data_IF_406048391254
#
_entry.id   IF_406048391254
#
_cell.length_a   1.000
_cell.length_b   1.000
_cell.length_c   1.000
_cell.angle_alpha   90.00
_cell.angle_beta   90.00
_cell.angle_gamma   90.00
#
_symmetry.space_group_name_H-M   'P 1'
#
loop_
_entity.id
_entity.type
_entity.pdbx_description
1 polymer ?
#
# COMPACT_ATOMS: atom_id res chain seq x y z
N UNK A 1 2.58 7.77 19.84
CA UNK A 1 3.92 8.65 20.84
C UNK A 1 4.64 7.90 20.19
N UNK A 2 5.77 8.20 19.77
CA UNK A 2 7.47 7.45 19.72
C UNK A 2 7.48 6.52 20.95
N UNK A 3 7.74 5.05 20.90
CA UNK A 3 8.18 4.47 21.98
C UNK A 3 9.64 5.38 22.37
N UNK A 4 9.73 4.96 24.18
CA UNK A 4 11.76 5.56 24.30
C UNK A 4 12.52 4.78 23.96
N UNK A 5 12.27 3.45 24.22
CA UNK A 5 12.91 2.79 23.26
C UNK A 5 13.60 2.93 22.49
N UNK A 6 13.08 3.46 21.05
CA UNK A 6 13.21 3.41 19.62
C UNK A 6 14.38 4.43 19.16
N UNK A 7 14.81 3.11 18.78
CA UNK A 7 16.63 3.71 18.31
C UNK A 7 16.33 4.21 16.80
N UNK A 8 16.09 5.45 16.44
CA UNK A 8 16.20 5.74 14.98
C UNK A 8 17.61 5.48 14.10
N UNK A 9 18.77 5.62 14.46
CA UNK A 9 20.27 5.31 14.30
C UNK A 9 20.22 3.97 13.89
N UNK A 10 19.77 3.48 14.65
CA UNK A 10 19.51 1.70 14.45
C UNK A 10 18.10 1.37 13.14
N UNK A 11 17.50 1.87 13.26
CA UNK A 11 16.27 2.09 12.44
C UNK A 11 17.11 2.11 10.61
N UNK A 12 17.73 3.09 10.79
CA UNK A 12 18.34 3.94 9.57
C UNK A 12 19.41 3.28 9.13
N UNK A 13 20.20 2.95 9.88
CA UNK A 13 21.05 1.26 9.62
C UNK A 13 20.69 0.47 9.02
N UNK A 14 19.41 -0.38 9.29
CA UNK A 14 18.63 -1.89 8.93
C UNK A 14 18.26 -1.12 7.35
N UNK A 15 17.52 0.25 6.97
CA UNK A 15 17.29 0.45 6.41
C UNK A 15 17.87 0.78 5.29
N UNK A 16 18.83 1.42 5.51
CA UNK A 16 20.18 1.63 4.23
C UNK A 16 20.71 0.37 3.90
N UNK A 17 20.40 -1.03 4.31
CA UNK A 17 21.09 -2.16 3.80
C UNK A 17 20.01 -2.57 2.82
N UNK A 18 18.99 -2.25 2.59
CA UNK A 18 17.80 -2.27 1.61
C UNK A 18 17.04 -3.37 2.24
N UNK A 19 15.68 -3.12 1.79
CA UNK A 19 14.72 -4.18 2.59
C UNK A 19 14.41 -5.52 1.35
N UNK A 20 14.28 -6.84 1.86
CA UNK A 20 14.33 -8.22 1.30
C UNK A 20 12.32 -8.01 1.03
N UNK A 21 12.15 -8.82 0.01
CA UNK A 21 10.83 -9.37 0.37
C UNK A 21 10.83 -10.22 1.19
N UNK A 22 9.48 -10.46 2.17
CA UNK A 22 9.08 -11.47 3.60
C UNK A 22 10.27 -10.59 4.52
N UNK A 23 10.33 -11.40 5.81
CA UNK A 23 10.33 -11.37 6.45
C UNK A 23 12.13 -10.30 6.66
N UNK A 24 12.85 -11.73 5.94
CA UNK A 24 13.91 -11.35 6.05
C UNK A 24 14.80 -11.68 7.24
N UNK A 25 16.06 -11.50 8.00
CA UNK A 25 17.20 -11.83 8.76
C UNK A 25 17.05 -10.39 9.49
N UNK A 26 18.30 -10.67 10.63
CA UNK A 26 19.04 -9.68 11.26
C UNK A 26 19.52 -8.34 10.47
N UNK A 27 19.93 -8.78 9.51
CA UNK A 27 20.90 -7.58 8.85
C UNK A 27 20.19 -6.92 7.67
N UNK A 28 18.63 -7.90 7.20
CA UNK A 28 18.43 -7.42 5.95
C UNK A 28 16.80 -7.74 6.54
N UNK A 29 16.13 -6.89 6.79
CA UNK A 29 14.82 -6.97 7.61
C UNK A 29 13.88 -6.35 6.87
N UNK A 30 12.12 -6.79 7.01
CA UNK A 30 11.46 -5.88 6.11
C UNK A 30 11.00 -4.58 6.86
N UNK A 31 10.15 -4.15 6.36
CA UNK A 31 9.73 -2.64 7.27
C UNK A 31 9.30 -2.69 8.81
N UNK A 32 8.23 -3.78 9.19
CA UNK A 32 8.05 -4.19 10.63
C UNK A 32 9.13 -4.65 11.54
N UNK A 33 10.14 -5.70 10.54
CA UNK A 33 10.71 -6.24 11.07
C UNK A 33 12.33 -5.59 11.20
N UNK A 34 12.51 -4.36 11.17
CA UNK A 34 13.34 -2.90 11.05
C UNK A 34 12.87 -2.14 12.35
N UNK A 35 11.15 -1.60 12.21
CA UNK A 35 11.07 -1.29 13.55
C UNK A 35 10.91 -2.15 14.55
N UNK A 36 11.01 -3.23 14.75
CA UNK A 36 10.48 -4.22 16.25
C UNK A 36 12.15 -4.24 16.54
N UNK A 37 13.15 -4.57 15.82
CA UNK A 37 14.58 -4.33 15.87
C UNK A 37 14.90 -2.97 16.60
N UNK A 38 14.66 -2.17 15.70
CA UNK A 38 14.87 -0.84 16.44
C UNK A 38 14.19 -0.19 17.89
N UNK A 39 13.26 -1.11 18.35
CA UNK A 39 12.11 -1.13 19.34
C UNK A 39 13.07 -1.87 20.64
N UNK A 40 14.39 -2.00 20.21
CA UNK A 40 14.82 -3.77 20.86
C UNK A 40 14.22 -4.97 21.02
N UNK A 41 12.88 -5.35 20.08
CA UNK A 41 12.28 -6.52 19.88
C UNK A 41 12.56 -7.36 19.56
N UNK A 42 12.15 -8.50 19.09
CA UNK A 42 12.67 -9.58 18.18
C UNK A 42 12.42 -9.32 16.84
N UNK A 43 13.17 -9.82 15.56
CA UNK A 43 13.35 -10.04 14.10
C UNK A 43 11.34 -10.70 13.62
N UNK A 44 10.57 -10.17 13.38
CA UNK A 44 8.70 -10.75 13.32
C UNK A 44 8.81 -9.30 12.35
N UNK A 45 7.71 -9.69 11.57
CA UNK A 45 7.00 -8.99 10.80
C UNK A 45 5.64 -8.54 11.43
N UNK A 46 5.28 -9.53 12.36
CA UNK A 46 4.11 -8.84 13.53
C UNK A 46 4.27 -7.84 13.92
N UNK A 47 3.32 -6.98 14.67
CA UNK A 47 3.10 -5.91 15.58
C UNK A 47 2.93 -6.15 17.17
N UNK A 48 4.50 -6.25 17.37
CA UNK A 48 5.26 -6.90 18.26
C UNK A 48 4.82 -5.35 19.26
N UNK A 49 4.82 -4.34 18.73
CA UNK A 49 5.12 -2.48 19.41
C UNK A 49 3.68 -2.47 19.84
N UNK A 50 3.20 -2.30 21.57
CA UNK A 50 1.87 -1.93 21.41
C UNK A 50 1.94 -0.61 21.07
N UNK A 51 2.23 0.81 19.88
CA UNK A 51 2.69 1.62 19.36
C UNK A 51 1.90 1.95 18.34
N UNK A 52 1.73 0.63 17.49
CA UNK A 52 1.41 0.14 16.24
C UNK A 52 0.22 -0.52 15.86
N UNK A 53 -0.91 0.73 15.04
CA UNK A 53 -1.92 -0.18 14.69
C UNK A 53 -1.68 -1.53 14.18
N UNK A 54 -2.53 -2.79 14.30
CA UNK A 54 -2.44 -3.62 13.80
C UNK A 54 -2.63 -3.86 12.12
N UNK A 55 -3.48 -3.29 11.99
CA UNK A 55 -4.22 -3.01 10.36
C UNK A 55 -2.88 -2.13 9.58
N UNK A 56 -2.79 -1.23 10.12
CA UNK A 56 -1.44 -0.19 9.21
C UNK A 56 -0.09 -1.25 8.95
N UNK A 57 0.32 -2.23 10.24
CA UNK A 57 1.26 -3.14 10.06
C UNK A 57 0.97 -3.49 8.99
N UNK A 58 0.23 -4.46 8.58
CA UNK A 58 -0.64 -5.37 8.03
C UNK A 58 -0.37 -5.28 6.53
N UNK A 59 -0.69 -3.53 6.61
CA UNK A 59 -0.54 -3.05 5.11
C UNK A 59 0.81 -2.54 4.63
N UNK A 60 1.57 -2.35 5.22
CA UNK A 60 2.90 -2.06 5.55
C UNK A 60 3.66 -3.46 5.25
N UNK A 61 3.59 -4.48 5.52
CA UNK A 61 4.10 -5.68 5.30
C UNK A 61 3.69 -6.13 4.21
N UNK A 62 2.10 -6.14 3.32
CA UNK A 62 1.88 -6.33 2.36
C UNK A 62 2.66 -5.46 1.31
N UNK A 63 2.51 -4.06 1.07
CA UNK A 63 3.61 -3.28 0.08
C UNK A 63 4.72 -3.24 0.14
N UNK A 64 5.45 -3.82 1.33
CA UNK A 64 6.86 -4.54 1.03
C UNK A 64 7.04 -5.61 0.61
N UNK A 65 6.52 -6.15 0.63
CA UNK A 65 6.23 -7.89 -0.13
C UNK A 65 5.42 -7.29 -1.52
N UNK A 66 5.20 -6.33 -2.24
CA UNK A 66 5.12 -6.32 -3.83
C UNK A 66 6.05 -6.30 -4.04
N UNK A 67 6.11 -6.26 -5.49
CA UNK A 67 6.80 -6.30 -6.56
C UNK A 67 7.84 -4.97 -6.99
N UNK A 68 8.53 -4.50 -5.70
CA UNK A 68 9.66 -3.35 -6.33
C UNK A 68 10.59 -4.15 -6.95
N UNK A 69 11.45 -2.90 -7.22
CA UNK A 69 12.54 -3.08 -8.86
C UNK A 69 13.53 -3.73 -8.35
N UNK A 70 13.60 -3.64 -6.68
CA UNK A 70 15.15 -3.75 -5.99
C UNK A 70 14.63 -3.62 -4.35
N UNK A 71 15.53 -4.37 -3.61
CA UNK A 71 15.36 -3.92 -1.98
C UNK A 71 15.74 -2.65 -1.56
N UNK A 72 16.84 -1.71 -2.60
CA UNK A 72 17.24 -1.02 -2.03
C UNK A 72 15.78 0.24 -2.50
N UNK A 73 14.96 0.01 -3.88
CA UNK A 73 14.05 0.92 -4.02
C UNK A 73 12.97 0.82 -3.03
N UNK A 74 12.38 -0.32 -2.53
CA UNK A 74 12.03 -1.03 -1.71
C UNK A 74 12.32 -0.18 -0.40
N UNK A 75 13.58 -0.39 -0.07
CA UNK A 75 13.42 0.47 1.52
C UNK A 75 13.30 1.99 1.50
N UNK A 76 14.01 2.77 0.32
CA UNK A 76 13.94 4.06 -0.38
C UNK A 76 12.01 4.43 -0.33
N UNK A 77 11.34 3.53 -0.90
CA UNK A 77 9.97 4.01 -1.15
C UNK A 77 9.00 3.80 0.65
N UNK A 78 9.26 2.71 1.40
CA UNK A 78 9.03 2.46 3.08
C UNK A 78 9.74 2.94 3.97
N UNK A 79 10.75 3.72 3.90
CA UNK A 79 11.24 4.07 4.97
C UNK A 79 10.31 5.28 5.70
N UNK A 80 9.69 6.18 5.06
CA UNK A 80 8.80 6.97 5.68
C UNK A 80 7.85 6.48 6.60
N UNK A 81 7.11 5.65 5.52
CA UNK A 81 5.70 4.63 6.13
C UNK A 81 6.07 4.14 7.03
N UNK A 82 7.50 3.39 7.71
CA UNK A 82 7.70 2.82 8.78
C UNK A 82 7.54 3.60 10.03
N UNK A 83 8.25 4.67 9.46
CA UNK A 83 8.43 5.78 10.70
C UNK A 83 7.20 6.89 11.41
N UNK A 84 6.01 6.60 10.05
CA UNK A 84 4.73 6.71 10.60
C UNK A 84 3.89 5.71 11.05
N UNK A 85 4.18 4.98 11.27
CA UNK A 85 3.90 3.59 11.71
C UNK A 85 3.93 3.71 13.57
N UNK A 86 4.91 4.33 13.82
CA UNK A 86 4.97 4.75 15.20
C UNK A 86 4.18 5.46 16.00
N UNK A 87 3.46 4.89 17.23
CA UNK A 87 2.77 5.56 17.80
C UNK A 87 0.57 5.76 17.37
N UNK A 88 0.71 4.82 16.35
CA UNK A 88 -0.46 4.69 15.17
C UNK A 88 -1.55 3.85 16.25
N UNK A 89 -1.08 3.07 17.44
CA UNK A 89 -2.79 2.57 18.06
C UNK A 89 -3.72 3.07 18.48
N UNK A 90 -3.55 4.68 18.63
CA UNK A 90 -4.72 5.43 18.73
C UNK A 90 -5.55 5.61 17.94
N UNK A 91 -5.49 5.49 16.58
CA UNK A 91 -6.09 5.78 15.36
C UNK A 91 -7.10 5.18 15.26
N UNK A 92 -8.02 5.44 15.26
CA UNK A 92 -9.48 4.79 14.57
C UNK A 92 -9.06 3.80 13.43
N UNK A 93 -9.25 2.39 13.38
CA UNK A 93 -9.12 1.70 12.28
C UNK A 93 -10.10 2.16 11.20
N UNK A 94 -10.76 1.93 11.79
CA UNK A 94 -11.90 2.22 10.67
C UNK A 94 -11.87 3.19 9.85
N UNK A 95 -11.14 4.74 10.61
CA UNK A 95 -11.24 6.11 9.85
C UNK A 95 -9.92 5.58 8.79
N UNK A 96 -9.00 4.76 9.76
CA UNK A 96 -7.83 4.53 8.89
C UNK A 96 -8.19 3.76 7.45
N UNK A 97 -8.96 2.99 7.80
CA UNK A 97 -9.41 2.03 6.29
C UNK A 97 -10.33 2.48 5.07
N UNK A 98 -11.19 3.36 5.91
CA UNK A 98 -12.01 4.30 4.93
C UNK A 98 -10.92 5.28 4.31
N UNK A 99 -10.12 6.15 4.94
CA UNK A 99 -9.04 7.04 4.13
C UNK A 99 -8.38 6.76 3.16
N UNK A 100 -7.79 5.16 3.53
CA UNK A 100 -7.07 4.79 2.64
C UNK A 100 -7.68 3.88 1.56
N UNK A 101 -9.28 3.51 0.75
CA UNK A 101 -9.52 3.29 0.38
C UNK A 101 -10.49 4.60 -0.06
N UNK A 102 -10.67 5.73 -0.13
CA UNK A 102 -10.92 7.05 -0.56
C UNK A 102 -9.64 7.26 -1.34
N UNK A 103 -8.50 7.39 -0.58
CA UNK A 103 -7.00 7.98 -1.17
C UNK A 103 -6.56 7.18 -2.02
N UNK A 104 -6.67 5.78 -2.26
CA UNK A 104 -6.28 4.74 -3.49
C UNK A 104 -6.96 4.92 -4.47
N UNK A 105 -8.44 5.43 -4.62
CA UNK A 105 -9.58 5.64 -5.34
C UNK A 105 -8.87 7.18 -5.89
N UNK A 106 -8.75 8.05 -5.47
CA UNK A 106 -8.21 9.68 -5.96
C UNK A 106 -6.48 9.51 -6.71
N UNK A 107 -5.99 8.46 -5.73
CA UNK A 107 -4.31 9.13 -6.59
C UNK A 107 -3.57 7.99 -7.00
N UNK A 108 -4.31 6.43 -6.44
CA UNK A 108 -3.57 5.05 -7.16
C UNK A 108 -4.22 4.41 -8.35
N UNK A 109 -5.40 4.40 -8.23
CA UNK A 109 -6.44 3.55 -9.56
C UNK A 109 -6.77 5.00 -10.38
N UNK A 110 -6.29 6.07 -10.55
CA UNK A 110 -6.31 7.05 -11.98
C UNK A 110 -4.85 6.82 -12.40
N UNK A 111 -3.76 6.56 -12.08
CA UNK A 111 -2.38 6.19 -12.47
C UNK A 111 -3.02 4.71 -13.29
N UNK A 112 -3.36 3.91 -12.86
CA UNK A 112 -3.61 2.82 -13.86
C UNK A 112 -4.52 2.74 -14.99
N UNK A 113 -5.34 3.66 -14.41
CA UNK A 113 -6.74 3.72 -15.74
C UNK A 113 -6.36 4.64 -17.06
N UNK A 114 -5.03 5.94 -16.51
CA UNK A 114 -5.01 6.58 -17.21
C UNK A 114 -3.53 5.54 -17.95
N UNK A 115 -3.08 4.81 -17.85
CA UNK A 115 -1.92 3.78 -18.22
C UNK A 115 -2.91 2.91 -19.26
N UNK A 116 -3.88 3.14 -18.91
CA UNK A 116 -4.02 1.96 -20.20
C UNK A 116 -5.92 3.04 -20.82
N UNK A 117 -5.37 4.39 -20.91
CA UNK A 117 -6.27 4.99 -21.65
C UNK A 117 -7.93 5.00 -21.14
N UNK A 118 -8.00 4.85 -19.88
CA UNK A 118 -9.48 5.12 -19.53
C UNK A 118 -9.31 7.17 -18.63
N UNK A 119 -8.97 7.54 -19.68
CA UNK A 119 -9.01 9.00 -18.73
C UNK A 119 -10.09 9.63 -17.69
N UNK A 120 -10.94 9.33 -19.16
CA UNK A 120 -12.35 9.94 -18.38
C UNK A 120 -12.61 9.51 -16.80
N UNK A 121 -12.62 8.13 -16.76
CA UNK A 121 -12.71 7.23 -15.43
C UNK A 121 -11.61 7.47 -14.63
N UNK A 122 -10.49 7.71 -15.35
CA UNK A 122 -9.56 8.33 -14.17
C UNK A 122 -9.75 9.91 -13.77
N UNK A 123 -10.08 10.77 -13.87
CA UNK A 123 -10.30 11.98 -13.62
C UNK A 123 -11.79 12.31 -13.09
N UNK A 124 -12.66 11.32 -13.16
CA UNK A 124 -13.56 10.63 -12.41
C UNK A 124 -13.44 10.28 -10.93
N UNK A 125 -12.06 9.32 -10.87
CA UNK A 125 -12.53 9.06 -10.03
C UNK A 125 -11.18 9.90 -9.00
N UNK A 126 -10.55 10.42 -9.22
CA UNK A 126 -9.31 11.88 -8.75
C UNK A 126 -10.74 12.73 -8.36
N UNK A 127 -11.94 12.60 -8.64
CA UNK A 127 -12.55 13.97 -8.69
C UNK A 127 -13.82 13.66 -7.60
N UNK A 128 -14.35 12.43 -7.59
CA UNK A 128 -15.29 12.19 -6.64
C UNK A 128 -14.55 11.02 -5.76
N UNK A 129 -13.49 10.01 -5.78
CA UNK A 129 -13.11 9.16 -4.73
C UNK A 129 -13.94 8.62 -4.02
N UNK A 130 -15.38 7.83 -4.83
CA UNK A 130 -15.70 7.61 -4.65
C UNK A 130 -15.88 5.60 -4.92
N UNK A 131 -16.55 4.42 -4.10
CA UNK A 131 -17.06 3.56 -4.59
C UNK A 131 -17.49 3.47 -6.28
N UNK A 132 -18.10 3.93 -6.68
CA UNK A 132 -19.21 4.60 -7.08
C UNK A 132 -18.61 4.48 -8.74
N UNK A 133 -17.82 5.71 -8.33
CA UNK A 133 -16.72 6.04 -9.60
C UNK A 133 -15.62 4.64 -9.39
N UNK A 134 -15.26 4.25 -8.89
CA UNK A 134 -14.20 3.18 -9.30
C UNK A 134 -15.04 1.94 -9.84
N UNK A 135 -16.34 1.55 -9.42
CA UNK A 135 -17.46 0.92 -9.92
C UNK A 135 -17.29 1.05 -11.26
N UNK A 136 -17.45 2.16 -11.84
CA UNK A 136 -17.87 2.87 -12.74
C UNK A 136 -16.63 2.45 -13.79
N UNK A 137 -15.40 2.98 -13.46
CA UNK A 137 -14.24 2.59 -14.16
C UNK A 137 -13.83 1.33 -14.57
N UNK A 138 -14.49 0.17 -13.76
CA UNK A 138 -14.59 -1.41 -13.91
C UNK A 138 -15.17 -2.18 -15.21
N UNK A 139 -16.74 -1.09 -15.14
CA UNK A 139 -17.64 -1.54 -16.58
C UNK A 139 -16.93 -0.80 -17.63
N UNK A 140 -16.50 0.22 -17.85
CA UNK A 140 -15.79 0.88 -18.84
C UNK A 140 -15.30 -0.30 -20.06
N UNK A 141 -15.81 -0.37 -21.38
CA UNK A 141 -15.03 -1.05 -22.15
C UNK A 141 -14.04 -0.50 -22.79
N UNK A 142 -12.71 -1.18 -22.12
CA UNK A 142 -11.59 -0.62 -23.01
C UNK A 142 -10.97 -2.38 -22.80
N UNK A 143 -10.60 -2.77 -24.45
CA UNK A 143 -9.97 -4.10 -24.37
C UNK A 143 -9.03 -4.59 -23.60
N UNK A 144 -9.18 -6.14 -23.53
CA UNK A 144 -8.84 -7.23 -23.07
C UNK A 144 -8.17 -7.08 -20.78
N UNK A 145 -6.83 -6.29 -21.91
CA UNK A 145 -6.23 -6.15 -20.47
C UNK A 145 -6.23 -4.94 -19.79
N UNK A 146 -6.92 -3.73 -20.00
CA UNK A 146 -7.84 -2.68 -19.25
C UNK A 146 -9.00 -3.09 -18.03
N UNK A 147 -9.91 -4.12 -18.92
CA UNK A 147 -10.41 -4.85 -18.22
C UNK A 147 -10.11 -5.61 -16.91
N UNK A 148 -8.89 -6.72 -16.94
CA UNK A 148 -7.94 -6.55 -15.81
C UNK A 148 -7.78 -6.09 -14.46
N UNK A 149 -7.02 -5.21 -15.53
CA UNK A 149 -6.45 -3.75 -14.31
C UNK A 149 -7.86 -2.95 -13.32
N UNK A 150 -8.90 -2.86 -14.49
CA UNK A 150 -10.08 -2.51 -13.53
C UNK A 150 -10.59 -3.75 -12.61
N UNK A 151 -10.85 -4.84 -13.29
CA UNK A 151 -10.94 -5.67 -12.22
C UNK A 151 -10.39 -6.01 -10.79
N UNK A 152 -9.01 -5.68 -11.27
CA UNK A 152 -8.62 -5.68 -9.85
C UNK A 152 -8.79 -4.70 -8.77
N UNK A 153 -8.85 -3.59 -9.58
CA UNK A 153 -8.80 -1.72 -8.76
C UNK A 153 -10.70 -2.06 -8.18
N UNK A 154 -11.56 -2.88 -8.91
CA UNK A 154 -12.94 -2.93 -8.13
C UNK A 154 -12.75 -3.84 -7.68
N UNK A 155 -11.85 -4.82 -6.91
CA UNK A 155 -12.07 -6.09 -5.85
C UNK A 155 -11.27 -5.19 -4.73
N UNK A 156 -10.41 -4.83 -5.08
CA UNK A 156 -9.77 -3.74 -3.87
C UNK A 156 -10.67 -2.76 -3.39
N UNK A 157 -11.48 -1.80 -4.02
CA UNK A 157 -12.58 -1.17 -3.80
C UNK A 157 -13.37 -2.01 -3.15
N UNK A 158 -13.78 -3.03 -4.15
CA UNK A 158 -15.31 -3.85 -3.10
C UNK A 158 -14.68 -4.16 -1.91
N UNK A 159 -13.48 -5.09 -1.33
CA UNK A 159 -12.96 -4.97 -0.67
C UNK A 159 -12.71 -4.28 0.44
N UNK A 160 -12.83 -3.09 0.56
CA UNK A 160 -12.64 -1.26 1.40
C UNK A 160 -13.73 -1.06 1.46
N UNK A 161 -15.37 -1.26 0.39
CA UNK A 161 -16.32 -1.37 0.83
C UNK A 161 -16.94 -2.54 1.93
N UNK A 162 -16.65 -3.28 1.52
CA UNK A 162 -16.86 -4.81 2.53
C UNK A 162 -16.25 -4.32 3.89
N UNK A 163 -15.41 -3.83 3.97
CA UNK A 163 -14.23 -3.41 5.41
C UNK A 163 -15.07 -2.17 5.76
N UNK A 164 -15.68 -1.05 5.12
CA UNK A 164 -16.10 -0.14 5.91
C UNK A 164 -17.89 -0.50 6.39
N UNK A 165 -18.40 -1.18 5.13
CA UNK A 165 -19.55 -1.74 5.69
C UNK A 165 -19.49 -3.03 6.82
N UNK A 166 -18.54 -3.58 7.05
CA UNK A 166 -18.28 -4.47 8.15
C UNK A 166 -18.17 -3.45 9.37
N UNK A 167 -17.19 -2.50 9.50
CA UNK A 167 -17.29 -1.62 10.68
C UNK A 167 -18.16 -0.76 10.98
N UNK A 168 -19.20 -0.54 10.03
CA UNK A 168 -20.60 0.18 10.40
C UNK A 168 -21.87 -0.58 10.80
N UNK A 169 -21.43 -1.92 10.74
CA UNK A 169 -22.44 -3.26 11.48
C UNK A 169 -21.57 -3.57 12.83
N UNK A 170 -21.22 -2.88 13.47
CA UNK A 170 -20.28 -3.77 14.90
C UNK A 170 -19.78 -4.58 15.00
N UNK A 171 -19.12 -5.24 13.60
CA UNK A 171 -17.96 -6.51 13.77
C UNK A 171 -16.59 -6.14 13.53
N UNK A 172 -16.59 -4.78 13.69
CA UNK A 172 -14.90 -4.96 13.96
C UNK A 172 -13.82 -5.65 14.45
N UNK A 173 -13.73 -6.17 13.66
CA UNK A 173 -12.30 -7.17 13.26
C UNK A 173 -11.24 -6.87 12.75
N UNK A 174 -10.24 -7.59 13.15
CA UNK A 174 -9.10 -7.55 12.59
C UNK A 174 -9.14 -7.57 11.07
N UNK A 175 -10.11 -8.86 11.42
CA UNK A 175 -10.76 -9.41 9.90
C UNK A 175 -10.99 -8.01 8.54
N UNK A 176 -11.62 -7.30 8.70
CA UNK A 176 -11.98 -6.25 8.12
C UNK A 176 -10.85 -4.92 7.65
N UNK A 177 -9.98 -4.60 8.48
CA UNK A 177 -8.74 -3.74 8.61
C UNK A 177 -7.91 -4.67 7.72
N UNK A 178 -7.38 -6.38 7.59
CA UNK A 178 -6.76 -6.72 6.72
C UNK A 178 -7.30 -6.76 5.47
N UNK A 179 -8.62 -6.50 5.38
CA UNK A 179 -9.43 -6.71 3.83
C UNK A 179 -8.81 -5.57 3.06
N UNK A 180 -9.08 -4.27 3.95
CA UNK A 180 -9.12 -2.89 3.21
C UNK A 180 -7.35 -2.98 2.97
N UNK A 181 -6.03 -3.22 3.73
CA UNK A 181 -4.98 -3.24 3.35
C UNK A 181 -4.94 -3.89 2.03
N UNK A 182 -5.59 -5.28 2.44
CA UNK A 182 -5.36 -6.51 1.10
C UNK A 182 -5.83 -5.33 -0.52
N UNK A 183 -6.75 -4.60 -0.55
CA UNK A 183 -7.37 -4.10 -1.27
C UNK A 183 -6.64 -2.73 -1.90
N UNK A 184 -5.87 -2.40 -0.78
CA UNK A 184 -4.69 -1.11 -1.40
C UNK A 184 -3.67 -2.03 -1.88
N UNK A 185 -3.53 -3.10 -1.19
CA UNK A 185 -2.09 -3.67 -2.20
C UNK A 185 -2.47 -3.86 -3.32
N UNK A 186 -3.21 -5.06 -3.90
CA UNK A 186 -3.98 -4.97 -4.78
C UNK A 186 -4.44 -4.23 -5.67
N UNK A 187 -4.67 -2.94 -5.33
CA UNK A 187 -4.43 -1.71 -6.25
C UNK A 187 -3.52 -1.22 -6.84
N UNK A 188 -2.63 -1.01 -5.87
CA UNK A 188 -1.35 -0.58 -6.02
C UNK A 188 -0.24 -1.65 -6.96
N UNK A 189 -0.07 -2.80 -6.56
CA UNK A 189 0.06 -3.58 -7.66
C UNK A 189 -0.42 -4.17 -9.03
N UNK A 190 -1.95 -3.73 -9.13
CA UNK A 190 -2.39 -3.92 -10.86
C UNK A 190 -2.24 -2.49 -11.08
N UNK A 191 -1.74 -1.69 -10.44
CA UNK A 191 -1.84 -0.64 -11.03
C UNK A 191 -0.26 -0.34 -11.68
N UNK A 192 0.91 -0.54 -10.66
CA UNK A 192 2.49 -0.88 -11.26
C UNK A 192 2.42 -1.54 -12.28
N UNK A 193 2.06 -2.82 -12.03
CA UNK A 193 1.78 -4.25 -13.32
C UNK A 193 0.87 -3.19 -14.59
N UNK A 194 0.06 -3.00 -14.16
CA UNK A 194 -0.44 -2.09 -15.58
C UNK A 194 0.32 -0.69 -16.30
N UNK A 195 0.63 -0.02 -15.49
CA UNK A 195 1.74 0.81 -15.97
C UNK A 195 3.24 0.26 -16.40
N UNK A 196 3.38 -0.06 -16.14
CA UNK A 196 4.89 -1.00 -16.43
C UNK A 196 4.41 -1.40 -17.71
N UNK A 197 3.61 -2.58 -17.88
CA UNK A 197 3.36 -2.78 -19.40
C UNK A 197 2.98 -1.93 -20.53
N UNK A 198 2.30 -1.10 -20.39
CA UNK A 198 2.39 -0.14 -21.52
C UNK A 198 2.89 1.18 -21.34
N UNK A 199 3.75 1.23 -20.45
CA UNK A 199 4.74 2.74 -20.80
C UNK A 199 6.12 2.01 -21.73
N UNK A 200 6.03 0.92 -21.95
CA UNK A 200 7.56 0.02 -22.18
C UNK A 200 7.14 -0.82 -23.08
N UNK A 201 5.77 -0.85 -24.09
CA UNK A 201 6.37 -1.80 -25.65
C UNK A 201 7.40 -1.08 -26.19
N UNK A 202 8.28 -0.25 -25.67
CA UNK A 202 9.43 0.42 -26.90
C UNK A 202 10.69 -0.05 -25.82
N UNK A 203 10.65 -0.36 -24.72
CA UNK A 203 12.14 -0.81 -23.89
C UNK A 203 12.46 -1.01 -22.36
N UNK A 204 13.09 -2.14 -22.29
CA UNK A 204 13.51 -2.76 -20.99
C UNK A 204 13.18 -2.54 -19.75
N UNK A 205 13.09 -3.60 -19.60
CA UNK A 205 12.81 -4.48 -17.53
C UNK A 205 13.42 -3.43 -16.49
N UNK A 206 14.12 -2.13 -17.02
CA UNK A 206 14.56 -1.23 -15.87
C UNK A 206 13.54 0.05 -16.19
N UNK A 207 12.66 0.56 -16.92
CA UNK A 207 11.90 1.52 -17.13
C UNK A 207 10.69 0.53 -16.34
N UNK A 208 10.04 -0.57 -16.76
CA UNK A 208 9.22 -0.92 -15.80
C UNK A 208 9.52 -1.06 -14.22
N UNK A 209 10.40 -1.82 -14.15
CA UNK A 209 10.76 -1.44 -12.43
C UNK A 209 10.74 -0.11 -12.32
N UNK A 210 10.85 0.85 -12.65
CA UNK A 210 11.03 2.21 -12.20
C UNK A 210 9.36 2.70 -12.37
N UNK A 211 8.22 2.16 -13.44
CA UNK A 211 7.09 2.72 -12.82
C UNK A 211 6.33 2.29 -11.79
N UNK A 212 6.48 0.64 -11.68
CA UNK A 212 6.03 -0.25 -10.65
C UNK A 212 6.78 0.53 -9.36
N UNK A 213 7.77 1.08 -8.81
CA UNK A 213 8.01 1.83 -7.97
C UNK A 213 7.69 3.03 -7.73
N UNK A 214 7.28 3.71 -8.47
CA UNK A 214 6.22 4.98 -8.86
C UNK A 214 5.06 5.07 -8.07
N UNK A 215 4.57 3.93 -8.27
CA UNK A 215 2.68 4.06 -7.92
C UNK A 215 3.30 3.27 -6.67
N UNK A 216 3.92 1.97 -6.15
CA UNK A 216 4.08 1.54 -4.56
C UNK A 216 4.74 2.55 -3.67
N UNK A 217 5.68 3.63 -4.37
CA UNK A 217 5.59 5.16 -3.37
C UNK A 217 4.59 6.08 -3.47
N UNK A 218 3.81 5.76 -4.31
CA UNK A 218 2.18 6.80 -4.24
C UNK A 218 1.83 5.98 -3.11
N UNK A 219 1.42 4.66 -2.99
CA UNK A 219 0.57 4.25 -1.96
C UNK A 219 1.55 4.13 -0.40
N UNK A 220 2.67 4.03 -0.63
CA UNK A 220 3.40 4.40 0.85
C UNK A 220 3.40 5.62 1.22
N UNK A 221 3.41 6.76 0.69
CA UNK A 221 3.22 8.27 0.77
C UNK A 221 1.81 8.41 1.33
N UNK A 222 1.01 7.81 0.61
CA UNK A 222 -0.71 7.83 0.85
C UNK A 222 -0.95 7.62 2.24
N UNK A 223 -0.51 6.39 2.31
CA UNK A 223 -0.68 5.31 3.71
C UNK A 223 0.45 6.55 5.12
N UNK A 224 1.30 7.35 4.72
CA UNK A 224 2.22 8.12 5.82
C UNK A 224 1.17 9.30 6.14
N UNK A 225 0.61 9.99 5.08
CA UNK A 225 0.03 10.49 5.01
C UNK A 225 -1.49 10.41 5.87
N UNK A 226 -1.85 9.47 5.82
CA UNK A 226 -3.14 9.28 6.64
C UNK A 226 -3.18 9.00 8.00
N UNK A 227 -1.70 8.10 8.65
CA UNK A 227 -1.28 7.74 9.81
C UNK A 227 -0.96 9.58 10.42
#
# INVERSE_FOLDING_TARGET
MIPPTFDLVKYDALVARGMPHGLGDTEHACVMACLNLACGGKLTDAAESPCVLPSAADFAVRLNDANWSSPTARASGMHDLGLALLGTAAIDMVEFARRLAEGTIRRVLPIALRAVGLKKEADRCEEEGTMESASAASYADAASYAADAAAYAYYAASYAAAAAAACRRRAASAAAASDAASAAYYAADAAAASYADRVLSVSAAAARASAADYVLRVSATLATEIL
#
